data_IF_508295327774
#
_entry.id   IF_508295327774
#
_cell.length_a   1.000
_cell.length_b   1.000
_cell.length_c   1.000
_cell.angle_alpha   90.00
_cell.angle_beta   90.00
_cell.angle_gamma   90.00
#
_symmetry.space_group_name_H-M   'P 1'
#
loop_
_entity.id
_entity.type
_entity.pdbx_description
1 polymer ?
#
# COMPACT_ATOMS: atom_id res chain seq x y z
N UNK A 1 -8.91 -27.09 -63.76
CA UNK A 1 -9.24 -25.47 -63.39
C UNK A 1 -9.10 -25.74 -61.58
N UNK A 2 -7.62 -24.88 -61.72
CA UNK A 2 -7.07 -25.01 -60.24
C UNK A 2 -8.41 -24.55 -59.04
N UNK A 3 -7.87 -25.38 -58.23
CA UNK A 3 -8.92 -25.07 -56.71
C UNK A 3 -8.37 -24.30 -55.97
N UNK A 4 -8.12 -23.04 -56.41
CA UNK A 4 -7.37 -22.01 -55.48
C UNK A 4 -8.58 -20.62 -55.50
N UNK A 5 -9.63 -21.50 -55.07
CA UNK A 5 -10.89 -20.48 -54.68
C UNK A 5 -11.35 -20.49 -53.79
N UNK A 6 -10.29 -21.34 -52.59
CA UNK A 6 -11.16 -21.66 -51.45
C UNK A 6 -10.05 -20.94 -50.01
N UNK A 7 -9.02 -20.55 -50.67
CA UNK A 7 -7.71 -20.33 -49.85
C UNK A 7 -7.14 -18.89 -49.71
N UNK A 8 -8.46 -18.26 -49.83
CA UNK A 8 -8.13 -16.44 -49.31
C UNK A 8 -8.70 -15.55 -48.68
N UNK A 9 -9.82 -16.08 -47.86
CA UNK A 9 -10.89 -15.38 -47.05
C UNK A 9 -10.22 -15.82 -45.79
N UNK A 10 -9.44 -16.46 -45.29
CA UNK A 10 -8.77 -16.79 -43.98
C UNK A 10 -7.55 -15.83 -43.77
N UNK A 11 -7.11 -15.03 -44.85
CA UNK A 11 -5.95 -13.96 -44.43
C UNK A 11 -6.67 -12.70 -44.92
N UNK A 12 -7.54 -12.36 -44.76
CA UNK A 12 -8.48 -10.89 -44.89
C UNK A 12 -7.84 -10.31 -43.66
N UNK A 13 -8.36 -10.76 -42.81
CA UNK A 13 -7.88 -9.94 -41.26
C UNK A 13 -7.21 -10.57 -40.33
N UNK A 14 -5.60 -10.53 -40.58
CA UNK A 14 -4.68 -11.53 -39.64
C UNK A 14 -4.57 -12.85 -39.73
N UNK A 15 -5.74 -13.63 -39.87
CA UNK A 15 -6.17 -14.99 -39.66
C UNK A 15 -6.73 -15.38 -37.95
N UNK A 16 -6.42 -16.26 -38.01
CA UNK A 16 -7.41 -17.33 -36.63
C UNK A 16 -5.90 -16.91 -35.66
N UNK A 17 -4.81 -17.09 -36.04
CA UNK A 17 -3.38 -16.62 -34.86
C UNK A 17 -3.74 -15.51 -34.40
N UNK A 18 -4.46 -14.18 -35.43
CA UNK A 18 -4.35 -12.78 -34.93
C UNK A 18 -5.32 -13.00 -33.80
N UNK A 19 -6.29 -13.31 -34.26
CA UNK A 19 -7.70 -13.28 -33.27
C UNK A 19 -7.05 -13.73 -31.94
N UNK A 20 -6.64 -14.80 -32.04
CA UNK A 20 -5.97 -15.43 -30.60
C UNK A 20 -4.80 -14.53 -29.90
N UNK A 21 -4.17 -13.96 -30.48
CA UNK A 21 -3.16 -13.01 -29.93
C UNK A 21 -3.85 -11.95 -29.33
N UNK A 22 -4.73 -11.27 -30.19
CA UNK A 22 -5.54 -10.30 -29.36
C UNK A 22 -6.44 -10.55 -28.17
N UNK A 23 -7.20 -11.89 -28.42
CA UNK A 23 -8.04 -12.48 -27.03
C UNK A 23 -6.76 -12.45 -26.26
N UNK A 24 -5.68 -13.01 -26.41
CA UNK A 24 -4.59 -13.16 -25.13
C UNK A 24 -4.37 -11.70 -24.34
N UNK A 25 -4.41 -11.32 -25.74
CA UNK A 25 -3.96 -9.36 -25.02
C UNK A 25 -4.80 -8.58 -24.58
N UNK A 26 -6.18 -9.06 -24.98
CA UNK A 26 -7.08 -8.46 -23.80
C UNK A 26 -7.30 -8.82 -22.39
N UNK A 27 -6.92 -10.04 -22.64
CA UNK A 27 -7.28 -11.18 -20.93
C UNK A 27 -5.73 -10.59 -20.25
N UNK A 28 -4.78 -10.33 -20.65
CA UNK A 28 -3.70 -10.01 -20.37
C UNK A 28 -3.25 -8.66 -19.65
N UNK A 29 -4.03 -7.76 -20.40
CA UNK A 29 -4.32 -6.33 -20.19
C UNK A 29 -5.40 -6.11 -18.75
N UNK A 30 -6.49 -6.86 -19.21
CA UNK A 30 -7.53 -6.44 -17.43
C UNK A 30 -7.26 -7.26 -17.01
N UNK A 31 -6.41 -8.43 -16.62
CA UNK A 31 -5.45 -9.09 -15.76
C UNK A 31 -4.39 -7.84 -14.66
N UNK A 32 -4.07 -7.20 -15.75
CA UNK A 32 -3.24 -6.42 -15.07
C UNK A 32 -3.50 -5.22 -14.49
N UNK A 33 -4.44 -4.68 -15.24
CA UNK A 33 -5.21 -3.72 -14.84
C UNK A 33 -6.49 -3.95 -13.34
N UNK A 34 -6.34 -5.19 -13.30
CA UNK A 34 -7.22 -5.35 -12.11
C UNK A 34 -5.85 -5.98 -11.00
N UNK A 35 -5.17 -5.65 -11.53
CA UNK A 35 -4.19 -6.08 -10.17
C UNK A 35 -3.71 -4.75 -9.77
N UNK A 36 -3.19 -3.98 -10.73
CA UNK A 36 -3.15 -2.59 -10.11
C UNK A 36 -3.95 -1.86 -9.32
N UNK A 37 -5.38 -2.04 -9.89
CA UNK A 37 -6.46 -1.87 -8.88
C UNK A 37 -6.39 -2.11 -7.75
N UNK A 38 -6.10 -3.45 -7.20
CA UNK A 38 -5.89 -3.85 -5.87
C UNK A 38 -4.78 -3.49 -5.33
N UNK A 39 -3.91 -3.54 -5.86
CA UNK A 39 -2.64 -2.65 -5.15
C UNK A 39 -3.01 -1.42 -4.77
N UNK A 40 -3.07 -0.55 -6.03
CA UNK A 40 -3.54 0.32 -5.12
C UNK A 40 -4.25 0.88 -4.36
N UNK A 41 -5.48 0.44 -4.34
CA UNK A 41 -6.19 0.17 -2.91
C UNK A 41 -5.59 -0.24 -1.46
N UNK A 42 -4.71 -1.55 -2.02
CA UNK A 42 -4.49 -1.34 -0.62
C UNK A 42 -3.09 -0.35 0.06
N UNK A 43 -2.60 -0.36 -1.52
CA UNK A 43 -1.36 1.15 -0.78
C UNK A 43 -2.05 2.35 -0.29
N UNK A 44 -2.99 2.73 -0.89
CA UNK A 44 -3.71 3.61 -0.17
C UNK A 44 -4.47 3.43 1.19
N UNK A 45 -4.32 2.75 1.57
CA UNK A 45 -4.51 2.49 3.17
C UNK A 45 -3.85 2.22 4.19
N UNK A 46 -2.57 2.16 3.43
CA UNK A 46 -0.97 2.39 4.19
C UNK A 46 -0.53 3.70 4.65
N UNK A 47 -0.52 4.45 6.22
CA UNK A 47 0.14 5.16 6.58
C UNK A 47 1.27 5.35 6.61
N UNK A 48 2.26 5.91 5.69
CA UNK A 48 3.44 6.29 6.11
C UNK A 48 3.88 7.53 6.79
N UNK A 49 4.79 7.53 8.13
CA UNK A 49 4.63 8.43 8.83
C UNK A 49 6.72 8.47 9.57
N UNK A 50 7.30 9.86 9.96
CA UNK A 50 8.20 9.47 10.73
C UNK A 50 8.08 9.80 12.31
N UNK A 51 8.82 9.19 12.71
CA UNK A 51 8.45 9.75 14.89
C UNK A 51 9.01 11.28 14.81
N UNK A 52 8.04 11.98 15.59
CA UNK A 52 8.52 13.61 15.67
C UNK A 52 10.06 13.45 15.98
N UNK A 53 10.78 15.43 16.33
CA UNK A 53 11.98 15.36 16.35
C UNK A 53 12.10 16.18 17.89
N UNK A 54 10.99 16.83 17.97
CA UNK A 54 10.68 17.51 19.34
C UNK A 54 9.92 17.02 20.43
N UNK A 55 9.54 15.88 20.45
CA UNK A 55 8.64 15.55 21.33
C UNK A 55 9.36 14.22 22.16
N UNK A 56 9.30 13.90 23.46
CA UNK A 56 9.43 13.41 24.19
C UNK A 56 8.94 11.36 24.29
N UNK A 57 9.78 11.21 23.33
CA UNK A 57 8.92 9.60 22.78
C UNK A 57 8.95 8.45 24.16
N UNK A 58 8.04 7.91 24.08
CA UNK A 58 8.22 6.35 25.30
C UNK A 58 7.95 5.21 24.54
N UNK A 59 8.20 4.26 25.54
CA UNK A 59 7.90 2.84 25.12
C UNK A 59 6.49 2.56 24.98
N UNK A 60 5.46 3.29 25.52
CA UNK A 60 3.88 3.40 25.05
C UNK A 60 3.56 4.23 24.21
N UNK A 61 4.44 5.26 23.83
CA UNK A 61 3.64 6.35 23.20
C UNK A 61 3.98 7.17 22.07
N UNK A 62 4.07 7.24 21.42
CA UNK A 62 5.00 8.27 19.91
C UNK A 62 3.95 9.68 19.60
N UNK A 63 4.52 10.72 18.94
CA UNK A 63 3.94 11.57 18.21
C UNK A 63 4.71 11.12 16.86
N UNK A 64 3.65 11.39 15.89
CA UNK A 64 3.64 11.41 14.31
C UNK A 64 4.36 12.96 13.81
N UNK A 65 5.42 13.18 13.18
CA UNK A 65 6.45 13.91 12.85
C UNK A 65 5.69 14.84 11.39
N UNK A 66 4.40 14.00 11.22
CA UNK A 66 3.80 15.07 10.33
C UNK A 66 4.64 15.03 8.77
N UNK A 67 5.04 13.75 8.44
CA UNK A 67 5.58 13.87 7.26
C UNK A 67 4.46 13.12 6.31
N UNK A 68 3.23 12.51 6.78
CA UNK A 68 2.21 12.19 6.17
C UNK A 68 0.83 13.46 7.04
N UNK A 69 -0.09 13.13 6.21
CA UNK A 69 -1.67 13.96 6.50
C UNK A 69 -2.30 12.96 7.31
N UNK A 70 -1.60 12.45 8.99
CA UNK A 70 -2.21 11.94 9.70
C UNK A 70 -3.80 12.93 10.07
N UNK A 71 -4.55 12.15 10.54
CA UNK A 71 -5.98 12.17 10.41
C UNK A 71 -5.74 13.26 11.84
N UNK A 72 -6.81 14.46 11.77
CA UNK A 72 -7.31 15.37 12.83
C UNK A 72 -8.27 15.03 13.87
N UNK A 73 -8.59 13.56 13.32
CA UNK A 73 -9.77 13.07 14.40
C UNK A 73 -9.42 12.05 15.28
N UNK A 74 -9.73 12.35 16.64
CA UNK A 74 -9.19 11.42 17.50
C UNK A 74 -10.10 9.79 17.79
N UNK A 75 -9.05 9.11 17.84
CA UNK A 75 -9.27 7.65 17.70
C UNK A 75 -9.58 6.99 16.65
N UNK A 76 -9.13 7.75 15.02
CA UNK A 76 -9.32 7.53 13.60
C UNK A 76 -8.38 5.64 13.45
N UNK A 77 -7.05 5.84 14.17
CA UNK A 77 -6.15 4.78 14.36
C UNK A 77 -6.23 3.81 15.42
N UNK A 78 -7.14 3.28 16.24
CA UNK A 78 -7.71 2.70 17.26
C UNK A 78 -7.86 0.97 16.57
N UNK A 79 -6.52 0.11 16.68
CA UNK A 79 -7.14 -1.28 16.71
C UNK A 79 -6.09 -1.46 15.32
N UNK A 80 -5.69 -0.72 14.46
CA UNK A 80 -4.42 -0.65 13.94
C UNK A 80 -3.22 -0.77 14.28
N UNK A 81 -2.28 -1.24 13.39
CA UNK A 81 -1.02 -1.98 13.39
C UNK A 81 -0.07 -0.66 13.39
N UNK A 82 0.84 -0.77 14.15
CA UNK A 82 2.04 0.08 13.81
C UNK A 82 3.24 -0.38 13.44
N UNK A 83 3.96 -0.46 12.69
CA UNK A 83 5.40 -1.14 12.07
C UNK A 83 6.17 -0.03 11.61
N UNK A 84 7.63 -0.39 12.25
CA UNK A 84 8.69 0.43 12.44
C UNK A 84 9.49 0.25 11.16
N UNK A 85 9.90 0.62 10.71
CA UNK A 85 10.44 0.54 9.14
C UNK A 85 11.94 0.87 9.11
N UNK A 86 12.48 1.55 10.49
CA UNK A 86 13.78 2.03 10.31
C UNK A 86 14.26 1.77 11.82
N UNK A 87 15.86 2.28 11.87
CA UNK A 87 15.57 2.59 13.55
C UNK A 87 15.88 0.97 14.14
N UNK A 88 16.07 1.34 15.61
CA UNK A 88 16.48 0.12 16.54
C UNK A 88 15.45 -0.75 16.45
N UNK A 89 14.02 -0.26 16.66
CA UNK A 89 12.73 -1.09 16.61
C UNK A 89 12.53 -2.01 15.07
N UNK A 90 13.53 -1.46 13.88
CA UNK A 90 12.79 -1.86 12.83
C UNK A 90 12.02 -3.37 12.67
N UNK A 91 11.22 -3.67 11.83
CA UNK A 91 10.25 -4.62 11.96
C UNK A 91 9.48 -5.19 13.37
N UNK A 92 9.45 -4.14 14.28
CA UNK A 92 8.89 -4.38 15.19
C UNK A 92 7.01 -3.84 15.14
N UNK A 93 6.69 -4.38 15.70
CA UNK A 93 4.74 -3.79 15.54
C UNK A 93 4.64 -4.06 16.92
N UNK A 94 3.23 -3.31 16.66
CA UNK A 94 2.56 -2.87 17.98
C UNK A 94 1.12 -2.35 17.67
N UNK A 95 0.32 -2.54 18.62
CA UNK A 95 -1.67 -2.36 18.15
C UNK A 95 -1.31 -1.09 18.92
N UNK A 96 -2.27 -0.13 18.05
CA UNK A 96 -2.83 1.22 18.64
C UNK A 96 -3.87 1.13 19.46
N UNK A 97 -3.76 1.86 20.94
CA UNK A 97 -4.60 1.33 21.90
C UNK A 97 -5.58 2.87 21.89
N UNK A 98 -4.78 4.37 21.23
CA UNK A 98 -5.45 5.31 21.71
C UNK A 98 -4.52 6.24 20.17
N UNK A 99 -5.31 7.34 20.28
CA UNK A 99 -4.68 8.03 19.21
C UNK A 99 -5.26 10.47 19.20
N UNK A 100 -4.77 10.55 19.42
CA UNK A 100 -5.23 12.33 19.64
C UNK A 100 -4.89 13.01 18.52
N UNK A 101 -5.85 13.59 17.83
CA UNK A 101 -6.27 13.78 16.06
C UNK A 101 -5.19 15.18 16.43
N UNK A 102 -5.35 15.97 17.41
CA UNK A 102 -5.03 17.32 17.67
C UNK A 102 -3.25 17.47 17.82
N UNK A 103 -3.10 16.55 18.96
CA UNK A 103 -1.63 16.38 19.43
C UNK A 103 -0.81 15.32 17.85
N UNK A 104 -1.25 14.77 17.47
CA UNK A 104 -1.12 13.18 16.33
C UNK A 104 -0.27 12.51 17.59
N UNK A 105 -0.47 12.17 18.94
CA UNK A 105 0.43 11.12 19.64
C UNK A 105 -0.71 9.75 19.63
N UNK A 106 -0.32 8.89 19.26
CA UNK A 106 -0.43 7.32 19.52
C UNK A 106 0.02 6.98 20.36
N UNK A 107 -0.80 6.13 21.36
CA UNK A 107 -0.65 5.36 22.33
C UNK A 107 -0.72 4.00 21.73
N UNK A 108 0.50 3.02 22.33
CA UNK A 108 0.18 1.89 22.32
C UNK A 108 0.20 0.86 22.90
N UNK A 109 0.35 -0.59 22.43
CA UNK A 109 0.94 -1.77 23.72
C UNK A 109 2.63 -1.41 23.58
N UNK A 110 3.33 -1.90 25.16
CA UNK A 110 4.52 -1.54 25.49
C UNK A 110 5.51 -1.81 24.43
N UNK A 111 6.45 -1.22 23.96
CA UNK A 111 7.79 -1.49 23.45
C UNK A 111 9.15 -1.78 23.23
N UNK A 112 9.88 -2.25 22.84
CA UNK A 112 10.77 -2.68 23.50
C UNK A 112 12.43 -1.38 24.05
N UNK A 113 11.53 -0.41 23.64
CA UNK A 113 12.37 0.74 23.56
C UNK A 113 11.60 2.13 23.25
N UNK A 114 11.99 3.72 23.57
CA UNK A 114 11.69 4.61 23.07
C UNK A 114 11.65 4.54 21.65
N UNK A 115 11.30 4.64 20.29
CA UNK A 115 11.85 5.45 19.20
C UNK A 115 12.15 6.11 19.15
N UNK A 116 13.31 7.01 18.06
CA UNK A 116 14.68 7.79 17.84
C UNK A 116 13.71 8.53 17.77
N UNK A 117 14.19 9.86 17.24
CA UNK A 117 13.45 11.39 16.47
C UNK A 117 13.37 10.55 14.79
N UNK A 118 13.03 11.10 13.99
CA UNK A 118 12.47 10.64 13.18
C UNK A 118 12.94 8.96 12.03
N UNK A 119 12.54 8.47 12.92
CA UNK A 119 12.83 6.99 12.95
C UNK A 119 11.17 7.07 11.69
N UNK A 120 11.23 6.20 10.99
CA UNK A 120 10.02 5.73 9.88
C UNK A 120 9.61 4.85 10.49
N UNK A 121 7.89 4.81 10.13
CA UNK A 121 7.14 3.96 10.43
C UNK A 121 5.78 3.78 9.85
N UNK A 122 5.30 2.98 9.22
CA UNK A 122 3.89 2.69 8.48
C UNK A 122 2.83 2.35 9.43
N UNK A 123 1.57 2.44 9.18
CA UNK A 123 0.28 2.20 9.83
C UNK A 123 -0.65 1.38 8.78
N UNK A 124 -1.06 0.01 9.58
CA UNK A 124 -1.42 -0.57 8.69
C UNK A 124 -3.30 -1.49 9.35
#
# INVERSE_FOLDING_TARGET
>A
ADTVGLVLNEWQDDGRLDLLLDAIKAVTDALTAAAATKLAASAGTVVVDSVDTGYAETTTTLKGGGTASLSAVDDHYNGRIIIFTSGTLQNQATDITDYNGTTKVFTFTAITSAPADGVTFVIV
#
